data_IF_159115033631
#
_entry.id   IF_159115033631
#
_cell.length_a   1.000
_cell.length_b   1.000
_cell.length_c   1.000
_cell.angle_alpha   90.00
_cell.angle_beta   90.00
_cell.angle_gamma   90.00
#
_symmetry.space_group_name_H-M   'P 1'
#
loop_
_entity.id
_entity.type
_entity.pdbx_description
1 polymer ?
#
# COMPACT_ATOMS: atom_id res chain seq x y z
N UNK A 1 4.24 8.45 -10.65
CA UNK A 1 4.37 7.44 -9.17
C UNK A 1 4.95 6.06 -10.59
N UNK A 2 4.35 6.33 -11.54
CA UNK A 2 4.32 4.76 -12.58
C UNK A 2 5.79 4.35 -12.69
N UNK A 3 6.14 3.04 -12.75
CA UNK A 3 6.78 2.26 -12.11
C UNK A 3 7.21 1.43 -13.66
N UNK A 4 6.10 1.43 -14.45
CA UNK A 4 6.44 0.31 -15.55
C UNK A 4 6.43 0.67 -17.29
N UNK A 5 6.83 2.34 -17.36
CA UNK A 5 6.32 3.23 -18.41
C UNK A 5 7.57 4.37 -18.58
N UNK A 6 8.18 4.72 -19.51
CA UNK A 6 8.55 5.92 -19.60
C UNK A 6 7.60 6.45 -20.04
N UNK A 7 7.59 7.84 -19.44
CA UNK A 7 6.94 9.27 -20.10
C UNK A 7 7.96 10.23 -20.85
N UNK A 8 7.58 10.93 -22.06
CA UNK A 8 8.72 11.96 -21.98
C UNK A 8 8.63 12.66 -21.49
N UNK A 9 10.13 13.64 -20.76
CA UNK A 9 10.05 14.70 -20.40
C UNK A 9 9.64 14.67 -19.01
N UNK A 10 8.96 13.12 -18.28
CA UNK A 10 9.08 13.13 -16.85
C UNK A 10 9.72 12.30 -16.11
N UNK A 11 10.39 12.92 -15.39
CA UNK A 11 11.15 12.06 -14.31
C UNK A 11 10.38 11.66 -13.42
N UNK A 12 9.64 9.87 -13.64
CA UNK A 12 8.76 8.85 -13.11
C UNK A 12 9.69 7.81 -12.50
N UNK A 13 8.90 7.04 -11.24
CA UNK A 13 9.55 5.83 -10.90
C UNK A 13 10.75 5.06 -12.04
N UNK A 14 10.15 4.49 -13.09
CA UNK A 14 10.11 3.87 -14.08
C UNK A 14 11.67 4.66 -14.54
N UNK A 15 11.61 5.97 -14.42
CA UNK A 15 13.08 6.70 -15.03
C UNK A 15 14.34 6.44 -14.27
N UNK A 16 13.84 6.52 -12.56
CA UNK A 16 14.30 6.10 -11.80
C UNK A 16 14.84 4.47 -11.27
N UNK A 17 13.86 4.03 -11.89
CA UNK A 17 14.21 2.49 -11.39
C UNK A 17 15.21 1.89 -12.75
N UNK A 18 15.22 2.32 -14.19
CA UNK A 18 15.69 1.97 -15.36
C UNK A 18 16.56 2.53 -16.15
N UNK A 19 16.19 4.14 -16.31
CA UNK A 19 17.05 5.08 -16.76
C UNK A 19 18.46 5.54 -15.85
N UNK A 20 18.14 5.84 -14.70
CA UNK A 20 19.08 6.39 -13.85
C UNK A 20 19.92 5.25 -14.08
N UNK A 21 21.36 6.00 -13.85
CA UNK A 21 22.63 4.94 -13.53
C UNK A 21 22.90 5.50 -12.01
N UNK A 22 23.38 4.08 -11.21
CA UNK A 22 24.08 3.97 -10.22
C UNK A 22 25.33 5.17 -9.73
N UNK A 23 24.91 5.94 -8.72
CA UNK A 23 25.89 7.81 -8.16
C UNK A 23 25.58 8.66 -8.84
N UNK A 24 24.14 8.80 -9.97
CA UNK A 24 24.37 10.15 -10.78
C UNK A 24 22.87 10.67 -9.87
N UNK A 25 22.98 11.93 -9.65
CA UNK A 25 22.11 12.93 -9.14
C UNK A 25 21.10 13.38 -9.92
N UNK A 26 20.37 12.97 -9.68
CA UNK A 26 18.75 13.86 -10.60
C UNK A 26 17.80 14.57 -9.49
N UNK A 27 17.39 16.07 -10.02
CA UNK A 27 16.20 16.56 -9.51
C UNK A 27 15.26 16.11 -9.56
N UNK A 28 14.08 15.68 -8.87
CA UNK A 28 13.13 15.00 -9.22
C UNK A 28 11.58 16.01 -8.83
N UNK A 29 10.53 15.97 -9.43
CA UNK A 29 9.49 16.88 -8.73
C UNK A 29 9.02 16.64 -7.69
N UNK A 30 8.82 17.94 -6.52
CA UNK A 30 8.55 17.98 -5.03
C UNK A 30 7.31 16.55 -4.70
N UNK A 31 6.84 16.39 -5.34
CA UNK A 31 5.47 15.15 -4.81
C UNK A 31 6.07 13.77 -4.88
N UNK A 32 6.80 13.73 -6.03
CA UNK A 32 7.76 12.30 -6.00
C UNK A 32 9.00 12.20 -4.94
N UNK A 33 9.30 13.53 -4.68
CA UNK A 33 10.24 13.79 -3.13
C UNK A 33 9.57 13.52 -2.01
N UNK A 34 8.81 13.92 -2.08
CA UNK A 34 7.91 13.98 -0.49
C UNK A 34 7.35 12.41 -0.23
N UNK A 35 6.55 11.71 -1.60
CA UNK A 35 6.35 10.48 -1.13
C UNK A 35 7.78 9.31 -0.86
N UNK A 36 8.53 9.34 -1.93
CA UNK A 36 9.90 9.15 -1.41
C UNK A 36 10.23 9.09 0.37
N UNK A 37 10.16 10.40 0.40
CA UNK A 37 10.39 10.53 1.75
C UNK A 37 9.25 10.26 2.99
N UNK A 38 7.81 9.90 2.45
CA UNK A 38 7.31 9.84 3.70
C UNK A 38 7.99 7.60 3.47
N UNK A 39 7.66 7.23 2.27
CA UNK A 39 8.43 5.62 2.28
C UNK A 39 9.60 5.38 3.20
N UNK A 40 10.48 6.48 3.14
CA UNK A 40 11.45 6.24 3.81
C UNK A 40 11.21 6.24 5.80
N UNK A 41 10.42 7.40 5.80
CA UNK A 41 10.17 7.30 7.23
C UNK A 41 9.12 6.38 7.87
N UNK A 42 8.22 5.48 6.92
CA UNK A 42 7.67 4.58 7.44
C UNK A 42 8.60 3.22 7.23
N UNK A 43 9.31 3.25 6.57
CA UNK A 43 10.45 1.75 6.67
C UNK A 43 11.28 1.80 8.12
N UNK A 44 11.09 2.74 8.85
CA UNK A 44 11.84 3.35 9.72
C UNK A 44 11.04 3.05 10.82
N UNK A 45 9.24 3.35 11.01
CA UNK A 45 8.60 3.22 11.85
C UNK A 45 8.11 1.78 11.65
N UNK A 46 8.12 0.97 10.72
CA UNK A 46 7.95 -0.48 10.51
C UNK A 46 8.92 -1.10 10.86
N UNK A 47 9.85 -1.42 11.51
CA UNK A 47 11.18 -2.25 11.39
C UNK A 47 11.39 -2.50 10.01
N UNK A 48 11.57 -2.23 8.98
CA UNK A 48 11.68 -1.82 7.59
C UNK A 48 10.58 -3.43 6.93
N UNK A 49 9.79 -3.22 7.43
CA UNK A 49 8.65 -4.58 7.23
C UNK A 49 7.68 -3.49 5.89
N UNK A 50 7.67 -1.92 5.98
CA UNK A 50 7.14 -1.43 4.62
C UNK A 50 8.78 -0.59 4.04
N UNK A 51 8.79 -1.54 2.84
CA UNK A 51 10.04 -0.68 2.32
C UNK A 51 9.65 -0.91 0.78
N UNK A 52 9.99 0.59 -0.06
CA UNK A 52 9.96 1.29 -0.78
C UNK A 52 11.01 0.88 -1.67
N UNK A 53 12.19 0.58 -0.64
CA UNK A 53 13.27 -0.48 -1.79
C UNK A 53 12.93 -1.64 -2.15
N UNK A 54 11.83 -2.06 -2.00
CA UNK A 54 11.79 -3.04 -2.32
C UNK A 54 11.68 -4.08 -4.16
N UNK A 55 11.73 -3.19 -4.92
CA UNK A 55 11.11 -2.82 -6.33
C UNK A 55 11.52 -3.71 -6.68
N UNK A 56 13.24 -4.60 -6.65
CA UNK A 56 13.64 -5.57 -7.36
C UNK A 56 13.12 -6.94 -6.89
N UNK A 57 12.31 -7.15 -5.37
CA UNK A 57 12.33 -8.02 -5.20
C UNK A 57 10.98 -8.40 -5.39
N UNK A 58 9.64 -7.22 -5.55
CA UNK A 58 8.28 -7.25 -5.93
C UNK A 58 8.04 -7.32 -7.58
N UNK A 59 9.51 -7.11 -8.15
CA UNK A 59 9.15 -7.01 -9.57
C UNK A 59 9.73 -8.71 -9.98
N UNK A 60 10.19 -9.45 -9.33
CA UNK A 60 10.74 -11.14 -9.24
C UNK A 60 9.17 -11.33 -9.99
N UNK A 61 8.60 -11.61 -7.90
CA UNK A 61 7.28 -11.88 -7.67
C UNK A 61 6.21 -11.89 -8.69
N UNK A 62 5.98 -10.69 -9.28
CA UNK A 62 5.41 -9.71 -10.11
C UNK A 62 5.41 -10.73 -11.39
N UNK A 63 6.55 -11.14 -12.17
CA UNK A 63 6.74 -12.17 -13.12
C UNK A 63 6.39 -13.48 -12.49
N UNK A 64 6.64 -14.25 -11.81
CA UNK A 64 6.19 -15.40 -10.86
C UNK A 64 4.47 -15.54 -11.14
N UNK A 65 4.09 -14.84 -10.11
CA UNK A 65 2.39 -13.92 -10.35
C UNK A 65 2.18 -14.64 -12.18
N UNK A 66 2.51 -13.81 -12.89
CA UNK A 66 1.80 -13.25 -13.85
C UNK A 66 1.86 -14.62 -14.63
N UNK A 67 3.58 -15.09 -14.68
CA UNK A 67 3.32 -16.93 -14.91
C UNK A 67 2.31 -17.79 -14.78
N UNK A 68 2.35 -17.88 -13.43
CA UNK A 68 1.44 -19.10 -12.82
C UNK A 68 2.02 -20.20 -12.86
N UNK A 69 3.64 -20.31 -13.48
CA UNK A 69 3.66 -22.08 -13.61
C UNK A 69 4.58 -22.58 -12.30
N UNK A 70 5.86 -21.41 -11.71
CA UNK A 70 6.61 -21.78 -10.60
C UNK A 70 6.96 -20.65 -9.65
N UNK A 71 7.77 -21.12 -8.72
CA UNK A 71 8.55 -20.18 -7.42
C UNK A 71 9.87 -19.84 -8.29
N UNK A 72 9.73 -18.70 -7.67
CA UNK A 72 11.39 -18.32 -7.65
C UNK A 72 12.06 -18.91 -6.74
N UNK A 73 13.35 -19.33 -7.03
CA UNK A 73 14.27 -19.74 -5.89
C UNK A 73 14.51 -18.52 -5.06
N UNK A 74 15.16 -19.54 -4.40
CA UNK A 74 16.35 -18.28 -3.43
C UNK A 74 17.12 -17.57 -3.97
N UNK A 75 17.97 -18.14 -4.53
CA UNK A 75 18.98 -17.64 -5.17
C UNK A 75 18.52 -16.19 -6.08
N UNK A 76 17.32 -16.81 -7.13
CA UNK A 76 16.59 -14.83 -7.37
C UNK A 76 16.30 -14.09 -6.56
N UNK A 77 15.68 -14.50 -5.66
CA UNK A 77 15.09 -13.68 -4.40
C UNK A 77 16.58 -12.70 -3.86
N UNK A 78 17.37 -13.46 -3.87
CA UNK A 78 18.88 -12.79 -3.00
C UNK A 78 19.28 -11.52 -3.86
N UNK A 79 17.88 -10.29 -3.70
CA UNK A 79 18.43 -9.11 -4.45
C UNK A 79 18.56 -7.62 -3.19
N UNK A 80 19.19 -6.69 -3.73
CA UNK A 80 18.99 -5.68 -2.98
C UNK A 80 17.77 -5.12 -2.72
N UNK A 81 17.31 -4.74 -1.45
CA UNK A 81 16.89 -4.34 -0.92
C UNK A 81 16.90 -2.92 -0.24
N UNK A 82 18.42 -2.62 -0.23
CA UNK A 82 18.46 -1.62 1.38
C UNK A 82 18.32 -0.29 1.01
N UNK A 83 17.38 -0.17 2.22
CA UNK A 83 16.73 1.67 2.15
C UNK A 83 17.85 2.39 1.86
N UNK A 84 19.09 2.31 2.55
CA UNK A 84 20.29 3.10 2.33
C UNK A 84 20.85 3.25 1.21
N UNK A 85 20.07 2.52 0.21
CA UNK A 85 20.97 2.84 -1.23
C UNK A 85 20.15 3.60 -2.18
N UNK A 86 19.28 4.21 -1.16
CA UNK A 86 18.51 5.27 -1.64
C UNK A 86 19.07 7.15 -0.99
N UNK A 87 19.39 8.20 -1.63
CA UNK A 87 19.95 9.37 -1.27
C UNK A 87 18.77 10.15 -1.30
N UNK A 88 18.07 10.84 -0.67
CA UNK A 88 17.12 12.20 -1.30
C UNK A 88 17.54 13.50 -0.56
N UNK A 89 18.06 14.61 -0.89
CA UNK A 89 18.42 15.34 -0.20
C UNK A 89 17.62 16.77 -0.90
N UNK A 90 16.49 17.14 -0.25
CA UNK A 90 15.80 18.19 -0.94
C UNK A 90 14.99 16.94 -1.77
N UNK A 91 14.66 17.73 -3.14
CA UNK A 91 14.37 17.00 -4.42
C UNK A 91 15.31 16.32 -5.34
N UNK A 92 16.43 16.19 -4.71
CA UNK A 92 18.06 15.69 -5.78
C UNK A 92 18.11 14.56 -4.96
N UNK A 93 17.88 12.88 -5.78
CA UNK A 93 17.55 11.75 -6.32
C UNK A 93 18.83 11.76 -6.68
N UNK A 94 19.56 10.44 -6.00
CA UNK A 94 20.89 9.29 -5.81
C UNK A 94 20.34 8.23 -5.59
N UNK A 95 20.49 6.99 -6.35
CA UNK A 95 20.28 5.63 -5.86
C UNK A 95 21.76 4.89 -6.10
N UNK A 96 21.77 4.06 -5.56
CA UNK A 96 23.51 3.11 -5.27
C UNK A 96 22.87 1.38 -5.59
N UNK A 97 24.04 0.77 -5.93
CA UNK A 97 23.39 -0.93 -5.88
C UNK A 97 22.55 -1.41 -6.92
N UNK A 98 22.42 -1.37 -7.72
CA UNK A 98 20.41 -1.02 -8.48
C UNK A 98 19.57 -0.98 -7.69
N UNK A 99 19.37 -0.24 -6.42
CA UNK A 99 18.29 -0.43 -5.77
C UNK A 99 16.89 -0.10 -7.02
N UNK A 100 15.83 -0.51 -6.89
CA UNK A 100 15.01 -0.27 -7.35
C UNK A 100 13.29 0.35 -6.29
N UNK A 101 13.05 1.10 -6.65
CA UNK A 101 11.32 1.56 -5.95
C UNK A 101 10.39 1.13 -6.07
N UNK A 102 9.43 1.04 -5.02
CA UNK A 102 8.44 0.00 -5.21
C UNK A 102 7.11 1.14 -4.49
N UNK A 103 6.42 2.07 -5.24
CA UNK A 103 5.46 2.77 -3.78
C UNK A 103 3.96 2.00 -4.23
N UNK A 104 3.93 1.11 -4.73
CA UNK A 104 2.63 0.49 -4.61
C UNK A 104 1.42 0.55 -3.53
N UNK A 105 2.27 0.60 -1.95
CA UNK A 105 1.76 0.41 -1.37
C UNK A 105 1.50 1.73 -0.47
N UNK A 106 1.58 3.09 -1.56
CA UNK A 106 1.67 3.74 -0.76
C UNK A 106 1.34 5.47 -1.58
N UNK A 107 1.19 4.97 -2.91
CA UNK A 107 0.87 6.10 -4.35
C UNK A 107 -0.26 6.43 -4.39
N UNK A 108 -1.40 5.22 -4.21
CA UNK A 108 -2.95 5.57 -4.63
C UNK A 108 -3.19 6.40 -2.92
N UNK A 109 -3.02 6.09 -1.92
CA UNK A 109 -3.30 6.70 -0.92
C UNK A 109 -2.41 8.47 -0.78
N UNK A 110 -1.66 8.17 -1.37
CA UNK A 110 -0.94 10.01 -1.23
C UNK A 110 -1.78 10.26 -2.48
N UNK A 111 -1.64 10.14 -3.58
CA UNK A 111 -2.66 10.46 -4.50
C UNK A 111 -4.14 11.31 -3.96
N UNK A 112 -5.02 10.24 -3.80
CA UNK A 112 -5.92 10.50 -2.74
C UNK A 112 -6.09 11.43 -1.87
N UNK A 113 -5.20 11.63 -1.24
CA UNK A 113 -5.00 12.82 -0.13
C UNK A 113 -5.28 13.50 -0.63
N UNK A 114 -4.08 13.85 -2.12
CA UNK A 114 -3.92 15.45 -2.30
C UNK A 114 -4.95 15.70 -3.15
N UNK A 115 -5.69 15.06 -3.91
CA UNK A 115 -6.95 15.16 -4.47
C UNK A 115 -8.24 15.61 -3.32
N UNK A 116 -8.58 15.05 -2.29
CA UNK A 116 -9.29 14.97 -1.30
C UNK A 116 -8.87 16.52 -0.88
N UNK A 117 -7.79 16.38 -0.29
CA UNK A 117 -7.49 18.50 0.65
C UNK A 117 -7.47 19.16 -0.89
N UNK A 118 -7.16 19.22 -2.45
CA UNK A 118 -7.43 20.20 -3.56
C UNK A 118 -9.42 20.12 -3.02
N UNK A 119 -9.95 19.68 -3.27
CA UNK A 119 -11.07 19.57 -3.12
C UNK A 119 -12.17 20.34 -1.50
N UNK A 120 -11.25 20.26 -0.52
CA UNK A 120 -11.67 21.01 0.56
C UNK A 120 -11.04 22.50 0.78
N UNK A 121 -9.77 22.42 0.14
CA UNK A 121 -9.34 23.70 -0.11
C UNK A 121 -10.28 24.89 -1.60
N UNK A 122 -10.96 23.98 -1.78
CA UNK A 122 -11.69 24.63 -3.09
C UNK A 122 -13.25 24.97 -2.45
N UNK A 123 -13.20 24.36 -1.26
CA UNK A 123 -14.74 24.44 -0.19
C UNK A 123 -15.54 23.22 -0.93
N UNK A 124 -15.15 22.92 -1.72
CA UNK A 124 -15.87 20.80 -2.42
C UNK A 124 -15.67 20.17 -0.68
N UNK A 125 -16.39 19.68 -0.11
CA UNK A 125 -16.71 19.13 1.28
C UNK A 125 -17.12 18.12 1.48
N UNK A 126 -18.21 17.98 0.36
CA UNK A 126 -18.94 16.93 0.13
C UNK A 126 -18.38 15.91 -1.24
N UNK A 127 -17.40 15.10 -0.57
CA UNK A 127 -17.20 14.43 -2.31
C UNK A 127 -17.43 12.68 -1.56
N UNK A 128 -16.52 11.69 -2.50
CA UNK A 128 -16.19 10.39 -3.00
C UNK A 128 -15.15 10.57 -3.79
N UNK A 129 -14.01 10.02 -3.02
CA UNK A 129 -12.98 9.44 -4.15
C UNK A 129 -12.79 8.03 -3.75
N UNK A 130 -12.81 7.22 -4.90
CA UNK A 130 -12.43 5.83 -4.87
C UNK A 130 -11.30 5.27 -6.00
N UNK A 131 -10.37 5.65 -5.40
CA UNK A 131 -8.89 5.13 -6.53
C UNK A 131 -8.54 3.45 -6.49
N UNK A 132 -9.25 2.72 -6.70
CA UNK A 132 -9.39 1.20 -7.00
C UNK A 132 -9.32 0.45 -5.59
N UNK A 133 -9.88 1.14 -4.59
CA UNK A 133 -10.07 0.42 -3.50
C UNK A 133 -9.46 0.91 -2.13
N UNK A 134 -8.69 2.14 -2.62
CA UNK A 134 -8.72 3.49 -2.12
C UNK A 134 -9.34 4.08 -2.16
N UNK A 135 -10.43 4.54 -0.58
CA UNK A 135 -11.72 5.05 -1.05
C UNK A 135 -11.45 5.95 -0.02
N UNK A 136 -11.85 7.65 -0.05
CA UNK A 136 -12.03 8.75 0.61
C UNK A 136 -13.27 9.57 1.08
N UNK A 137 -13.97 9.90 1.74
CA UNK A 137 -14.99 10.42 1.52
C UNK A 137 -14.63 12.20 2.48
N UNK A 138 -15.86 13.05 2.12
CA UNK A 138 -15.40 14.04 2.49
C UNK A 138 -16.82 14.06 3.42
N UNK A 139 -17.21 15.34 3.90
CA UNK A 139 -18.12 15.23 4.84
C UNK A 139 -20.08 15.25 3.92
N UNK A 140 -20.34 14.15 4.88
CA UNK A 140 -21.71 13.69 4.50
C UNK A 140 -22.50 15.35 4.12
N UNK A 141 -23.24 15.09 3.25
CA UNK A 141 -24.42 16.20 2.93
C UNK A 141 -25.64 15.94 2.94
N UNK A 142 -26.60 16.67 4.27
CA UNK A 142 -27.94 15.98 4.31
C UNK A 142 -28.23 14.76 5.10
N UNK A 143 -27.20 13.82 5.57
CA UNK A 143 -27.25 12.07 5.98
C UNK A 143 -25.71 12.62 7.02
N UNK A 144 -26.12 11.51 8.00
CA UNK A 144 -24.72 11.26 9.00
C UNK A 144 -23.66 10.65 8.03
N UNK A 145 -23.59 9.80 7.75
CA UNK A 145 -22.74 9.06 6.65
C UNK A 145 -22.80 9.06 5.42
N UNK A 146 -21.41 8.05 5.24
CA UNK A 146 -21.33 7.46 3.88
C UNK A 146 -21.23 6.48 4.29
N UNK A 147 -21.89 4.57 3.36
CA UNK A 147 -22.05 3.98 3.51
C UNK A 147 -20.93 3.39 2.26
N UNK A 148 -19.85 2.45 2.58
CA UNK A 148 -18.43 2.36 2.14
C UNK A 148 -18.81 0.72 2.29
N UNK A 149 -19.43 -0.43 1.21
CA UNK A 149 -18.81 -1.93 1.27
C UNK A 149 -17.36 -2.41 1.29
N UNK A 150 -16.99 -3.44 1.89
CA UNK A 150 -15.99 -3.86 2.57
C UNK A 150 -15.96 -5.65 1.42
N UNK A 151 -15.00 -5.52 0.48
CA UNK A 151 -15.37 -7.00 -0.54
C UNK A 151 -15.20 -7.66 0.15
N UNK A 152 -15.94 -9.15 -0.15
CA UNK A 152 -15.55 -10.36 0.28
C UNK A 152 -14.39 -11.08 -0.32
N UNK A 153 -13.31 -11.33 0.05
CA UNK A 153 -12.16 -11.98 -0.53
C UNK A 153 -12.82 -13.20 -1.30
N UNK A 154 -13.13 -13.62 -0.19
CA UNK A 154 -14.03 -15.38 -1.28
C UNK A 154 -14.92 -15.52 -2.38
N UNK A 155 -15.81 -14.23 -2.41
CA UNK A 155 -16.42 -14.19 -3.63
C UNK A 155 -16.19 -12.38 -3.87
N UNK A 156 -15.36 -12.11 -4.44
CA UNK A 156 -15.42 -10.37 -4.72
C UNK A 156 -16.71 -9.59 -5.69
N UNK A 157 -17.51 -10.12 -5.88
CA UNK A 157 -18.92 -9.78 -6.42
C UNK A 157 -19.64 -9.07 -5.14
N UNK A 158 -19.40 -9.58 -4.63
CA UNK A 158 -20.08 -9.27 -3.05
C UNK A 158 -19.03 -8.96 -1.99
N UNK A 159 -20.27 -8.29 -1.01
CA UNK A 159 -19.33 -7.62 -0.12
C UNK A 159 -19.76 -8.10 1.27
N UNK A 160 -18.80 -8.34 2.23
CA UNK A 160 -18.85 -9.10 3.57
C UNK A 160 -19.33 -8.34 4.66
N UNK A 161 -19.21 -6.95 4.61
CA UNK A 161 -19.82 -5.90 5.26
C UNK A 161 -19.60 -4.54 4.92
N UNK A 162 -20.26 -3.36 5.51
CA UNK A 162 -20.63 -2.15 5.24
C UNK A 162 -20.10 -1.09 6.36
N UNK A 163 -19.35 -0.08 6.31
CA UNK A 163 -18.65 0.58 7.27
C UNK A 163 -19.70 2.29 6.93
N UNK A 164 -19.93 2.47 7.81
CA UNK A 164 -21.08 4.33 8.17
C UNK A 164 -19.15 4.45 8.21
N UNK A 165 -18.97 5.87 7.35
CA UNK A 165 -17.75 6.67 7.60
C UNK A 165 -18.86 7.96 7.11
N UNK A 166 -17.79 9.22 7.87
CA UNK A 166 -17.84 10.56 7.45
C UNK A 166 -16.68 11.17 7.82
N UNK A 167 -15.78 12.10 6.33
CA UNK A 167 -14.71 12.80 6.43
C UNK A 167 -13.24 11.49 7.12
N UNK A 168 -13.76 10.51 6.36
CA UNK A 168 -12.69 9.23 6.74
C UNK A 168 -12.12 9.03 5.35
N UNK A 169 -11.13 7.90 5.51
CA UNK A 169 -10.53 7.31 4.58
C UNK A 169 -10.68 5.76 4.78
N UNK A 170 -11.30 4.49 3.78
CA UNK A 170 -11.05 3.29 3.74
C UNK A 170 -10.23 2.41 2.84
N UNK A 171 -9.15 1.47 3.43
CA UNK A 171 -8.39 1.55 2.06
C UNK A 171 -7.94 -0.17 2.46
N UNK A 172 -8.35 -1.15 1.69
CA UNK A 172 -8.25 -2.81 1.80
C UNK A 172 -6.76 -3.48 1.17
N UNK A 173 -6.06 -3.68 1.76
CA UNK A 173 -4.80 -4.59 1.34
C UNK A 173 -5.73 -6.35 1.43
N UNK A 174 -5.36 -7.01 0.39
CA UNK A 174 -5.60 -8.38 -0.26
C UNK A 174 -5.43 -9.33 -1.50
N UNK A 175 -5.36 -10.78 -0.91
CA UNK A 175 -4.67 -11.52 -1.47
C UNK A 175 -5.37 -11.85 -2.89
N UNK A 176 -6.93 -11.09 -2.93
CA UNK A 176 -7.55 -11.36 -4.12
C UNK A 176 -7.48 -10.46 -5.30
N UNK A 177 -6.58 -9.83 -4.97
CA UNK A 177 -6.54 -8.58 -6.45
C UNK A 177 -5.34 -9.26 -7.49
N UNK A 178 -4.19 -9.58 -7.32
CA UNK A 178 -2.91 -9.50 -7.83
C UNK A 178 -2.62 -11.22 -6.99
N UNK A 179 -2.54 -12.24 -8.02
CA UNK A 179 -1.94 -13.70 -7.11
C UNK A 179 -1.86 -14.68 -8.20
N UNK A 180 -1.24 -15.48 -7.47
CA UNK A 180 -1.32 -17.01 -8.06
C UNK A 180 -1.08 -18.10 -7.82
N UNK A 181 -2.37 -19.48 -7.89
CA UNK A 181 -2.51 -20.90 -7.04
C UNK A 181 -1.85 -22.01 -7.51
N UNK A 182 -0.81 -22.07 -6.56
CA UNK A 182 0.19 -22.70 -6.94
C UNK A 182 0.35 -24.34 -5.90
N UNK A 183 0.58 -25.34 -5.80
CA UNK A 183 -0.08 -26.57 -5.16
C UNK A 183 -1.09 -26.33 -4.06
N UNK A 184 -2.26 -25.66 -4.35
CA UNK A 184 -3.06 -25.26 -3.56
C UNK A 184 -2.97 -24.07 -2.92
N UNK A 185 -1.52 -23.43 -2.80
CA UNK A 185 -0.94 -22.20 -1.92
C UNK A 185 -1.26 -20.66 -3.16
N UNK A 186 -1.92 -19.91 -2.36
CA UNK A 186 -2.10 -18.46 -2.86
C UNK A 186 -0.86 -17.85 -2.59
N UNK A 187 0.19 -16.99 -3.85
CA UNK A 187 0.96 -16.32 -3.49
C UNK A 187 0.53 -15.28 -4.04
N UNK A 188 0.01 -13.89 -3.23
CA UNK A 188 -0.17 -13.16 -3.34
C UNK A 188 0.90 -11.56 -3.82
N UNK A 189 0.47 -10.73 -4.90
CA UNK A 189 1.71 -9.22 -4.67
C UNK A 189 2.16 -8.46 -3.62
N UNK A 190 1.81 -9.33 -2.43
CA UNK A 190 2.10 -8.23 -1.25
C UNK A 190 3.51 -9.04 -0.12
N UNK A 191 4.41 -8.68 -0.13
CA UNK A 191 5.73 -9.14 -0.46
C UNK A 191 6.17 -9.12 0.35
N UNK A 192 6.34 -9.92 2.04
CA UNK A 192 7.15 -9.60 3.20
C UNK A 192 8.27 -9.25 2.53
N UNK A 193 9.28 -8.19 3.10
CA UNK A 193 10.59 -8.08 2.47
C UNK A 193 11.49 -8.98 3.21
N UNK A 194 11.63 -8.99 4.24
CA UNK A 194 11.89 -9.66 5.76
C UNK A 194 12.23 -11.35 5.29
N UNK A 195 11.22 -11.86 4.76
CA UNK A 195 11.17 -13.51 4.46
C UNK A 195 11.15 -13.66 2.85
N UNK A 196 11.39 -12.37 2.31
CA UNK A 196 11.20 -12.20 0.69
C UNK A 196 9.80 -13.21 -0.54
N UNK A 197 8.77 -13.17 0.68
CA UNK A 197 7.54 -14.52 0.05
C UNK A 197 6.85 -13.25 0.29
N UNK A 198 5.31 -13.73 -0.54
CA UNK A 198 3.86 -13.59 -0.06
C UNK A 198 3.80 -13.46 1.11
N UNK A 199 2.97 -12.78 1.86
CA UNK A 199 2.28 -12.65 3.22
C UNK A 199 0.98 -13.21 2.76
N UNK A 200 0.84 -14.73 4.32
CA UNK A 200 -0.32 -15.40 3.86
C UNK A 200 -1.24 -15.86 5.30
N UNK A 201 -0.97 -14.60 6.50
CA UNK A 201 -1.44 -14.50 7.61
C UNK A 201 -3.41 -14.30 8.18
N UNK A 202 -3.96 -13.39 6.51
CA UNK A 202 -5.34 -13.26 6.41
C UNK A 202 -5.46 -13.11 4.98
N UNK A 203 -6.48 -12.90 4.38
CA UNK A 203 -6.91 -13.12 2.74
C UNK A 203 -7.40 -10.99 2.57
N UNK A 204 -7.70 -10.58 3.36
CA UNK A 204 -7.89 -8.81 3.30
C UNK A 204 -7.56 -8.45 4.87
N UNK A 205 -7.05 -7.32 5.19
CA UNK A 205 -7.42 -6.15 6.10
C UNK A 205 -7.56 -5.01 5.51
N UNK A 206 -8.67 -4.27 6.10
CA UNK A 206 -9.05 -2.91 5.90
C UNK A 206 -8.86 -2.06 7.21
N UNK A 207 -7.98 -1.12 6.48
CA UNK A 207 -7.90 0.43 7.26
C UNK A 207 -8.78 1.05 7.38
N UNK A 208 -9.07 2.08 8.52
CA UNK A 208 -10.09 2.99 8.38
C UNK A 208 -9.42 4.43 9.30
N UNK A 209 -9.51 5.30 8.57
CA UNK A 209 -8.22 6.45 9.30
C UNK A 209 -8.88 8.03 8.65
N UNK A 210 -8.37 8.98 8.85
CA UNK A 210 -8.98 10.45 8.55
C UNK A 210 -7.91 10.99 6.78
N UNK A 211 -6.71 10.25 6.98
CA UNK A 211 -5.80 9.88 5.98
C UNK A 211 -5.68 9.16 5.03
N UNK A 212 -6.16 8.85 3.69
CA UNK A 212 -5.83 8.01 2.63
C UNK A 212 -4.36 7.92 2.42
N UNK A 213 -3.65 8.51 2.83
CA UNK A 213 -2.08 8.55 2.40
C UNK A 213 -1.66 6.84 3.69
N UNK A 214 -2.34 7.37 5.27
CA UNK A 214 -1.55 6.34 6.16
C UNK A 214 -2.74 5.26 6.06
N UNK A 215 -3.96 5.24 5.64
CA UNK A 215 -4.87 4.26 5.07
C UNK A 215 -3.87 3.42 4.40
N UNK A 216 -3.17 3.75 3.58
CA UNK A 216 -2.44 2.70 1.92
C UNK A 216 -2.04 2.18 2.94
N UNK A 217 -0.92 2.97 3.65
CA UNK A 217 0.51 2.52 3.94
C UNK A 217 0.18 1.58 5.27
N UNK A 218 -0.87 1.73 6.46
CA UNK A 218 -0.92 0.53 7.02
C UNK A 218 -1.75 -0.74 6.96
N UNK A 219 -2.90 -0.65 5.85
CA UNK A 219 -3.43 -1.55 5.13
C UNK A 219 -2.07 -2.84 4.73
N UNK A 220 -1.41 -1.94 3.83
CA UNK A 220 0.42 -2.83 3.60
C UNK A 220 0.69 -3.28 4.29
N UNK A 221 1.34 -2.35 6.02
CA UNK A 221 1.82 -3.06 6.99
C UNK A 221 1.06 -4.18 7.41
N UNK A 222 0.11 -3.96 7.59
CA UNK A 222 -0.85 -4.56 8.60
C UNK A 222 -0.85 -5.97 8.16
N UNK A 223 -1.59 -6.30 6.79
CA UNK A 223 -1.44 -7.48 6.16
C UNK A 223 0.09 -8.15 6.17
N UNK A 224 1.40 -7.77 6.07
CA UNK A 224 2.58 -8.62 6.53
C UNK A 224 2.71 -8.77 7.72
N UNK A 225 1.88 -8.35 8.76
CA UNK A 225 2.33 -8.95 10.04
C UNK A 225 1.22 -10.09 10.59
N UNK A 226 1.67 -11.19 11.61
CA UNK A 226 0.73 -11.59 12.31
C UNK A 226 -0.92 -10.95 12.66
N UNK A 227 -1.68 -11.04 12.38
CA UNK A 227 -3.26 -10.76 13.08
C UNK A 227 -3.14 -10.35 14.51
N UNK A 228 -2.23 -11.22 15.31
CA UNK A 228 -2.43 -10.46 16.91
C UNK A 228 -1.33 -9.11 17.04
N UNK A 229 -0.54 -9.69 16.01
CA UNK A 229 0.56 -8.24 16.27
C UNK A 229 0.10 -7.10 15.50
N UNK A 230 -0.78 -7.30 14.31
CA UNK A 230 -1.10 -6.11 13.71
C UNK A 230 -2.21 -5.42 14.64
N UNK A 231 -3.13 -6.22 15.53
CA UNK A 231 -4.19 -5.52 16.28
C UNK A 231 -3.38 -4.77 17.23
N UNK A 232 -2.52 -5.61 18.15
CA UNK A 232 -1.63 -4.78 18.63
C UNK A 232 -1.46 -3.60 18.40
N UNK A 233 -0.71 -3.52 17.26
CA UNK A 233 -0.24 -1.96 16.59
C UNK A 233 -1.62 -1.04 16.68
N UNK A 234 -2.76 -0.98 15.64
CA UNK A 234 -4.05 -0.28 15.73
C UNK A 234 -4.56 -0.24 17.29
N UNK A 235 -4.07 -1.22 18.35
CA UNK A 235 -5.06 -0.60 19.40
C UNK A 235 -4.33 0.24 20.11
N UNK A 236 -3.12 0.61 20.28
CA UNK A 236 -1.96 1.62 20.09
C UNK A 236 -2.26 2.60 19.67
N UNK A 237 -3.07 2.51 18.62
CA UNK A 237 -2.58 4.03 17.74
C UNK A 237 -4.52 3.98 17.62
N UNK A 238 -4.66 5.59 18.83
CA UNK A 238 -5.70 6.14 18.69
C UNK A 238 -6.47 6.63 17.58
N UNK A 239 -6.16 7.23 16.02
CA UNK A 239 -6.04 7.47 14.83
C UNK A 239 -6.92 6.45 13.99
N UNK A 240 -6.41 4.79 13.54
CA UNK A 240 -6.40 4.18 13.28
C UNK A 240 -7.37 3.04 13.84
N UNK A 241 -8.26 2.71 12.92
CA UNK A 241 -9.48 1.26 12.84
C UNK A 241 -8.82 0.06 12.07
N UNK A 242 -9.30 -1.12 12.20
CA UNK A 242 -9.27 -2.12 11.17
C UNK A 242 -9.80 -3.09 11.59
N UNK A 243 -10.28 -4.18 10.78
CA UNK A 243 -10.95 -4.97 10.62
C UNK A 243 -9.83 -6.58 9.76
N UNK A 244 -9.86 -7.41 9.94
CA UNK A 244 -9.33 -8.35 9.53
C UNK A 244 -10.21 -9.50 8.69
N UNK A 245 -10.32 -9.90 7.68
CA UNK A 245 -10.81 -11.31 7.30
C UNK A 245 -9.17 -12.00 7.32
N UNK A 246 -9.73 -12.83 7.78
CA UNK A 246 -9.24 -14.42 7.82
C UNK A 246 -9.55 -15.38 6.80
N UNK A 247 -11.01 -15.71 7.08
CA UNK A 247 -12.08 -16.59 6.62
C UNK A 247 -13.62 -16.42 6.90
N UNK A 248 -14.61 -16.75 6.57
CA UNK A 248 -15.86 -16.63 6.69
C UNK A 248 -16.19 -16.63 8.39
N UNK A 249 -15.26 -17.66 8.96
CA UNK A 249 -15.41 -17.37 10.25
C UNK A 249 -15.01 -16.76 11.41
N UNK A 250 -13.43 -15.99 10.98
CA UNK A 250 -12.99 -15.40 11.48
C UNK A 250 -12.46 -14.04 11.09
N UNK A 251 -13.34 -13.51 11.52
CA UNK A 251 -13.14 -11.86 11.59
C UNK A 251 -12.71 -11.11 12.70
N UNK A 252 -11.62 -10.06 12.53
CA UNK A 252 -11.03 -9.67 13.47
C UNK A 252 -11.71 -8.23 13.53
N UNK A 253 -11.39 -7.73 14.93
CA UNK A 253 -11.62 -6.25 14.49
C UNK A 253 -11.00 -5.45 15.70
N UNK A 254 -10.47 -4.38 15.37
CA UNK A 254 -9.75 -3.43 16.75
C UNK A 254 -11.11 -2.98 17.50
N UNK A 255 -10.24 -3.06 18.76
CA UNK A 255 -10.89 -2.73 19.95
C UNK A 255 -12.10 -1.80 19.65
N UNK A 256 -11.59 -0.41 19.08
CA UNK A 256 -12.55 0.79 18.96
C UNK A 256 -13.16 1.10 17.72
N UNK A 257 -13.62 -0.25 16.86
CA UNK A 257 -14.06 -0.61 15.50
C UNK A 257 -15.46 0.06 15.71
N UNK A 258 -15.72 1.14 15.66
CA UNK A 258 -17.54 1.01 16.00
C UNK A 258 -18.15 1.72 14.48
N UNK A 259 -17.89 1.20 13.41
CA UNK A 259 -18.33 1.59 12.20
C UNK A 259 -19.61 0.77 11.03
N UNK A 260 -19.92 -0.27 11.97
CA UNK A 260 -20.89 -1.52 11.18
C UNK A 260 -22.34 -0.62 11.82
#
# INVERSE_FOLDING_TARGET
>A
TNRYEKYDGIVNVYYLNEILSNNEEIEIDKKLSDIINIGIEYYNKTDGLFNIAAGNLTGIWKEYINKCNSLPSNKELDVNINIDDIKLDNNKYTKYNDIKLDLGGIAKGYVTELVGNYLEDNNINNYIINAGGNVKVGKAYNKEYYIVGITNPDNTSNIFTKVNINNLSVVTSGNYQRYCDIDNIRYSHIINPITKNPSNYMKSVTVITKSSLLADIYSTYLYLLPVDKGLEVVNNNSDIEAIWYIDKDNIVRSDNFNYE
#
